data_IF_477630161336
#
_entry.id   IF_477630161336
#
_cell.length_a   1.000
_cell.length_b   1.000
_cell.length_c   1.000
_cell.angle_alpha   90.00
_cell.angle_beta   90.00
_cell.angle_gamma   90.00
#
_symmetry.space_group_name_H-M   'P 1'
#
loop_
_entity.id
_entity.type
_entity.pdbx_description
1 polymer ?
#
# COMPACT_ATOMS: atom_id res chain seq x y z
N UNK A 1 -24.59 -11.74 3.01
CA UNK A 1 -23.80 -10.75 2.30
C UNK A 1 -23.09 -9.98 3.59
N UNK A 2 -21.48 -9.35 3.14
CA UNK A 2 -20.93 -8.75 3.67
C UNK A 2 -21.41 -7.27 3.75
N UNK A 3 -21.24 -6.46 4.66
CA UNK A 3 -21.38 -5.04 4.60
C UNK A 3 -20.19 -4.06 4.92
N UNK A 4 -20.27 -3.40 3.76
CA UNK A 4 -19.23 -2.03 3.74
C UNK A 4 -19.78 -0.83 4.19
N UNK A 5 -19.24 -0.01 4.79
CA UNK A 5 -19.66 1.12 5.46
C UNK A 5 -19.11 2.28 4.78
N UNK A 6 -17.42 1.92 4.52
CA UNK A 6 -16.58 2.90 3.68
C UNK A 6 -15.46 3.33 5.15
N UNK A 7 -15.96 2.57 6.16
CA UNK A 7 -15.02 2.88 7.43
C UNK A 7 -14.05 1.91 7.91
N UNK A 8 -14.80 0.36 6.66
CA UNK A 8 -13.56 -0.49 7.05
C UNK A 8 -12.09 -0.45 6.44
N UNK A 9 -11.77 -1.32 6.48
CA UNK A 9 -10.52 -1.66 5.50
C UNK A 9 -11.26 -1.98 4.22
N UNK A 10 -10.96 -1.64 3.06
CA UNK A 10 -11.50 -1.95 2.05
C UNK A 10 -11.04 -3.41 1.27
N UNK A 11 -9.86 -3.77 1.51
CA UNK A 11 -9.59 -5.54 1.01
C UNK A 11 -10.00 -6.50 1.83
N UNK A 12 -10.32 -6.30 2.73
CA UNK A 12 -11.25 -7.66 3.33
C UNK A 12 -12.65 -8.08 2.82
N UNK A 13 -12.90 -6.79 2.19
CA UNK A 13 -14.36 -6.57 1.91
C UNK A 13 -14.67 -7.62 0.69
N UNK A 14 -13.75 -6.71 -0.16
CA UNK A 14 -13.11 -6.57 -1.51
C UNK A 14 -13.26 -8.57 -2.24
N UNK A 15 -12.04 -8.87 -0.85
CA UNK A 15 -11.67 -10.32 -0.82
C UNK A 15 -13.17 -11.38 -1.01
N UNK A 16 -13.70 -11.19 0.27
CA UNK A 16 -14.91 -11.71 0.35
C UNK A 16 -15.97 -11.41 -0.16
N UNK A 17 -16.27 -10.91 -0.88
CA UNK A 17 -17.35 -9.90 -1.76
C UNK A 17 -16.44 -11.00 -3.26
N UNK A 18 -15.39 -11.44 -3.70
CA UNK A 18 -15.07 -12.04 -4.61
C UNK A 18 -14.99 -13.61 -4.72
N UNK A 19 -14.89 -13.90 -3.58
CA UNK A 19 -15.08 -15.35 -3.26
C UNK A 19 -16.66 -15.65 -3.46
N UNK A 20 -18.06 -15.01 -3.09
CA UNK A 20 -19.25 -14.92 -3.20
C UNK A 20 -19.37 -14.75 -4.67
N UNK A 21 -18.95 -14.09 -5.22
CA UNK A 21 -19.25 -13.99 -7.21
C UNK A 21 -18.54 -15.10 -7.54
N UNK A 22 -17.53 -15.72 -7.12
CA UNK A 22 -16.61 -17.00 -8.01
C UNK A 22 -17.80 -18.11 -7.54
N UNK A 23 -18.15 -18.64 -6.46
CA UNK A 23 -18.97 -19.21 -5.50
C UNK A 23 -20.43 -19.80 -6.54
N UNK A 24 -21.01 -18.20 -6.10
CA UNK A 24 -22.39 -17.74 -6.81
C UNK A 24 -22.92 -17.93 -8.78
N UNK A 25 -21.37 -17.65 -9.10
CA UNK A 25 -21.51 -17.59 -10.76
C UNK A 25 -21.99 -16.73 -11.31
N UNK A 26 -22.71 -15.29 -10.46
CA UNK A 26 -23.57 -14.58 -10.63
C UNK A 26 -23.43 -13.61 -12.12
N UNK A 27 -24.29 -13.29 -12.90
CA UNK A 27 -24.05 -12.58 -13.81
C UNK A 27 -23.60 -11.17 -13.65
N UNK A 28 -22.76 -10.37 -14.29
CA UNK A 28 -22.44 -8.71 -13.79
C UNK A 28 -23.31 -7.83 -13.37
N UNK A 29 -24.22 -8.19 -14.56
CA UNK A 29 -25.84 -7.26 -14.06
C UNK A 29 -26.35 -7.05 -12.29
N UNK A 30 -26.18 -8.82 -11.99
CA UNK A 30 -26.52 -9.57 -10.92
C UNK A 30 -25.26 -8.86 -9.58
N UNK A 31 -24.23 -9.54 -9.95
CA UNK A 31 -23.02 -8.89 -9.33
C UNK A 31 -23.15 -7.28 -8.71
N UNK A 32 -23.63 -6.52 -9.86
CA UNK A 32 -23.61 -5.00 -9.53
C UNK A 32 -24.99 -4.66 -8.46
N UNK A 33 -25.59 -5.68 -8.52
CA UNK A 33 -26.94 -5.66 -7.91
C UNK A 33 -26.73 -5.80 -5.97
N UNK A 34 -26.05 -7.21 -6.43
CA UNK A 34 -25.58 -7.45 -5.38
C UNK A 34 -24.86 -6.79 -4.24
N UNK A 35 -23.60 -6.04 -4.91
CA UNK A 35 -22.57 -5.16 -4.78
C UNK A 35 -22.91 -3.78 -3.71
N UNK A 36 -23.84 -3.23 -4.85
CA UNK A 36 -25.14 -2.08 -4.03
C UNK A 36 -25.20 -2.55 -2.63
N UNK A 37 -26.36 -3.95 -2.46
CA UNK A 37 -27.04 -4.13 -1.16
C UNK A 37 -26.28 -4.80 -0.46
N UNK A 38 -24.65 -3.97 -0.35
CA UNK A 38 -23.35 -4.82 0.42
C UNK A 38 -22.93 -3.24 0.95
N UNK A 39 -23.67 -2.53 0.49
CA UNK A 39 -23.20 -0.65 0.59
C UNK A 39 -24.24 -0.16 1.70
N UNK A 40 -23.38 0.51 2.91
CA UNK A 40 -24.16 1.33 3.31
C UNK A 40 -23.38 2.24 3.89
N UNK A 41 -24.46 3.75 4.51
CA UNK A 41 -23.41 4.70 5.07
C UNK A 41 -22.94 5.41 4.07
N UNK A 42 -21.64 5.83 3.95
CA UNK A 42 -20.58 6.98 3.20
C UNK A 42 -20.21 6.29 1.86
N UNK A 43 -19.94 5.10 1.88
CA UNK A 43 -19.80 4.22 0.66
C UNK A 43 -20.62 4.33 -0.20
N UNK A 44 -22.45 3.66 0.42
CA UNK A 44 -23.42 3.89 -0.75
C UNK A 44 -23.64 5.14 -1.02
N UNK A 45 -23.37 6.13 -0.18
CA UNK A 45 -23.76 7.98 -0.58
C UNK A 45 -22.81 8.18 -2.39
N UNK A 46 -21.53 7.52 -1.72
CA UNK A 46 -20.56 7.80 -2.80
C UNK A 46 -20.63 6.78 -3.83
N UNK A 47 -21.36 5.59 -4.21
CA UNK A 47 -21.70 4.59 -5.05
C UNK A 47 -22.68 5.32 -6.11
N UNK A 48 -23.97 6.26 -5.40
CA UNK A 48 -24.99 6.44 -5.85
C UNK A 48 -24.73 7.60 -6.66
N UNK A 49 -23.88 8.09 -6.43
CA UNK A 49 -23.18 9.98 -6.91
C UNK A 49 -22.33 9.32 -8.11
N UNK A 50 -21.87 7.83 -8.37
CA UNK A 50 -20.95 7.66 -10.01
C UNK A 50 -22.21 7.02 -10.97
N UNK A 51 -21.70 6.91 -12.16
CA UNK A 51 -22.47 6.74 -13.34
C UNK A 51 -23.26 5.14 -12.87
N UNK A 52 -24.53 5.17 -13.57
CA UNK A 52 -25.04 3.63 -13.32
C UNK A 52 -24.60 2.98 -14.68
N UNK A 53 -24.01 3.91 -15.52
CA UNK A 53 -23.51 3.27 -17.16
C UNK A 53 -22.38 2.44 -16.55
N UNK A 54 -21.79 2.55 -15.61
CA UNK A 54 -20.59 1.96 -15.04
C UNK A 54 -20.35 0.66 -14.54
N UNK A 55 -19.89 -0.55 -15.33
CA UNK A 55 -19.66 -1.93 -15.24
C UNK A 55 -18.81 -1.80 -13.74
N UNK A 56 -18.96 -3.26 -13.38
CA UNK A 56 -18.72 -3.50 -12.42
C UNK A 56 -17.34 -3.25 -11.74
N UNK A 57 -16.65 -3.82 -12.51
CA UNK A 57 -15.13 -3.63 -12.75
C UNK A 57 -14.64 -2.35 -11.85
N UNK A 58 -15.14 -1.01 -13.03
CA UNK A 58 -14.76 0.29 -13.25
C UNK A 58 -15.41 0.66 -11.55
N UNK A 59 -16.77 0.29 -11.38
CA UNK A 59 -17.30 0.89 -9.78
C UNK A 59 -16.40 0.24 -8.63
N UNK A 60 -16.12 -1.36 -8.72
CA UNK A 60 -14.94 -2.03 -7.70
C UNK A 60 -13.65 -0.75 -7.58
N UNK A 61 -12.97 -0.39 -8.36
CA UNK A 61 -11.90 0.24 -8.63
C UNK A 61 -12.10 1.91 -8.09
N UNK A 62 -13.05 2.40 -8.56
CA UNK A 62 -13.86 4.15 -7.84
C UNK A 62 -13.66 3.87 -6.42
N UNK A 63 -14.31 2.60 -5.50
CA UNK A 63 -14.71 2.25 -4.64
C UNK A 63 -13.09 2.11 -3.71
N UNK A 64 -12.21 1.06 -4.65
CA UNK A 64 -11.18 0.85 -3.85
C UNK A 64 -9.83 2.58 -3.87
N UNK A 65 -9.69 3.73 -4.79
CA UNK A 65 -9.69 4.71 -4.60
C UNK A 65 -10.02 5.58 -3.76
N UNK A 66 -11.12 5.46 -3.36
CA UNK A 66 -12.26 6.40 -2.83
C UNK A 66 -11.78 6.01 -1.29
N UNK A 67 -11.30 4.73 -0.89
CA UNK A 67 -11.89 4.35 0.63
C UNK A 67 -10.86 2.79 1.10
N UNK A 68 -9.63 2.47 0.10
CA UNK A 68 -8.39 2.61 0.79
C UNK A 68 -7.88 3.45 1.09
N UNK A 69 -6.84 3.28 2.15
CA UNK A 69 -6.02 4.08 3.17
C UNK A 69 -4.93 4.74 1.94
N UNK A 70 -5.30 5.42 1.24
CA UNK A 70 -4.30 6.81 0.71
C UNK A 70 -3.16 7.19 1.69
N UNK A 71 -2.78 6.59 2.90
CA UNK A 71 -2.02 7.45 3.53
C UNK A 71 -1.24 6.43 4.47
N UNK A 72 -1.15 5.34 3.69
CA UNK A 72 0.13 4.28 4.11
C UNK A 72 1.71 4.69 4.19
N UNK A 73 1.70 4.94 2.83
CA UNK A 73 3.02 6.17 3.09
C UNK A 73 3.36 7.31 3.74
N UNK A 74 2.82 8.16 4.34
CA UNK A 74 2.41 9.14 4.41
C UNK A 74 2.69 8.88 6.36
N UNK A 75 1.87 7.99 6.85
CA UNK A 75 1.91 7.28 8.38
C UNK A 75 2.65 6.73 8.25
N UNK A 76 3.07 5.71 7.27
CA UNK A 76 4.66 5.11 7.58
C UNK A 76 6.10 6.28 7.49
N UNK A 77 5.50 6.64 6.34
CA UNK A 77 7.12 7.84 6.78
C UNK A 77 6.68 8.95 7.56
N UNK A 78 5.76 9.38 8.55
CA UNK A 78 5.95 10.46 9.52
C UNK A 78 6.16 9.16 11.03
N UNK A 79 5.79 8.11 10.95
CA UNK A 79 5.98 6.96 11.93
C UNK A 79 7.78 6.50 11.66
N UNK A 80 8.10 6.09 10.71
CA UNK A 80 9.92 5.97 10.66
C UNK A 80 10.40 7.16 10.94
N UNK A 81 9.89 8.84 11.03
CA UNK A 81 10.71 9.83 11.15
C UNK A 81 10.31 10.19 12.90
N UNK A 82 9.77 9.39 13.39
CA UNK A 82 9.49 9.61 14.56
C UNK A 82 9.93 8.23 15.78
N UNK A 83 10.50 7.66 14.99
CA UNK A 83 11.08 5.73 15.28
C UNK A 83 12.46 6.39 15.90
N UNK A 84 12.79 6.54 17.43
CA UNK A 84 14.09 6.25 17.55
C UNK A 84 13.78 5.16 18.51
N UNK A 85 14.74 4.50 18.17
CA UNK A 85 15.31 2.84 19.51
C UNK A 85 14.59 3.39 20.67
N UNK A 86 13.78 2.80 21.20
CA UNK A 86 13.63 2.70 22.82
C UNK A 86 14.24 2.09 23.43
N UNK A 87 14.85 2.77 24.79
CA UNK A 87 15.99 2.58 25.72
C UNK A 87 16.06 0.89 26.12
N UNK A 88 15.18 0.31 25.69
CA UNK A 88 14.94 -0.89 26.11
C UNK A 88 14.42 -1.89 25.04
N UNK A 89 14.61 -1.93 24.12
CA UNK A 89 14.42 -2.15 22.97
C UNK A 89 15.54 -2.52 22.39
N UNK A 90 15.90 -4.01 22.17
CA UNK A 90 16.94 -4.97 21.23
C UNK A 90 16.91 -4.56 20.03
N UNK A 91 18.08 -4.37 19.41
CA UNK A 91 18.35 -3.89 17.93
C UNK A 91 17.54 -4.76 16.79
N UNK A 92 17.09 -5.76 17.63
CA UNK A 92 16.34 -7.05 16.24
C UNK A 92 14.59 -6.40 16.26
N UNK A 93 14.17 -6.41 17.49
CA UNK A 93 12.80 -5.96 17.95
C UNK A 93 12.50 -4.66 16.75
N UNK A 94 13.50 -3.62 17.20
CA UNK A 94 13.47 -2.38 16.53
C UNK A 94 13.91 -2.80 14.73
N UNK A 95 14.44 -3.71 14.43
CA UNK A 95 14.64 -4.04 13.02
C UNK A 95 13.41 -4.80 12.42
N UNK A 96 12.63 -5.81 13.42
CA UNK A 96 11.15 -6.77 13.04
C UNK A 96 10.00 -5.31 12.52
N UNK A 97 9.71 -4.33 13.40
CA UNK A 97 9.21 -3.26 13.62
C UNK A 97 9.19 -2.79 12.52
N UNK A 98 10.59 -1.99 11.59
CA UNK A 98 10.46 -1.16 11.04
C UNK A 98 10.80 -2.29 9.33
N UNK A 99 10.95 -3.16 9.62
CA UNK A 99 10.67 -4.42 8.85
C UNK A 99 8.89 -4.86 8.37
N UNK A 100 8.43 -4.50 9.56
CA UNK A 100 6.69 -4.58 9.63
C UNK A 100 6.01 -3.46 8.97
N UNK A 101 6.47 -1.89 9.52
CA UNK A 101 6.07 -0.93 8.69
C UNK A 101 6.52 -0.45 7.04
N UNK A 102 7.69 -1.28 7.00
CA UNK A 102 8.16 -0.93 5.60
C UNK A 102 7.85 -1.79 4.82
N UNK A 103 7.48 -3.61 5.08
CA UNK A 103 6.47 -4.08 4.13
C UNK A 103 4.88 -3.70 4.00
N UNK A 104 4.42 -3.20 5.36
CA UNK A 104 3.24 -2.68 5.15
C UNK A 104 3.05 -1.23 3.99
N UNK A 105 4.32 -0.41 4.24
CA UNK A 105 4.17 0.78 3.28
C UNK A 105 4.65 0.60 1.79
N UNK A 106 5.90 -0.57 1.91
CA UNK A 106 6.30 -0.28 0.23
C UNK A 106 5.69 -1.32 -0.64
N UNK A 107 4.90 -2.85 -0.37
CA UNK A 107 4.38 -3.68 -0.71
C UNK A 107 3.82 -3.47 -2.27
N UNK A 108 3.71 -2.22 -2.38
CA UNK A 108 3.36 -1.56 -4.44
C UNK A 108 3.62 -0.74 -4.51
N UNK A 109 5.61 -1.04 -4.68
CA UNK A 109 6.45 -0.43 -5.37
C UNK A 109 6.97 -1.52 -6.25
N UNK A 110 6.85 -1.37 -7.81
CA UNK A 110 6.76 -2.54 -8.17
C UNK A 110 8.40 -2.72 -8.99
N UNK A 111 8.74 -3.64 -8.71
CA UNK A 111 9.96 -4.63 -8.75
C UNK A 111 10.48 -4.30 -10.42
N UNK A 112 10.18 -2.66 -10.83
CA UNK A 112 10.47 -2.44 -11.99
C UNK A 112 11.56 -0.94 -12.44
N UNK A 113 12.11 -0.65 -11.36
CA UNK A 113 13.11 0.47 -11.43
C UNK A 113 14.19 0.26 -10.78
N UNK A 114 15.13 -0.77 -11.05
CA UNK A 114 16.44 -0.90 -10.43
C UNK A 114 17.17 -0.36 -11.83
N UNK A 115 16.65 1.04 -11.88
CA UNK A 115 17.74 1.62 -12.30
C UNK A 115 18.84 2.84 -11.65
N UNK A 116 19.83 2.59 -10.91
CA UNK A 116 20.30 4.30 -10.50
C UNK A 116 20.58 4.27 -9.07
N UNK A 117 21.47 3.12 -8.48
CA UNK A 117 22.39 3.51 -7.06
C UNK A 117 23.70 3.44 -7.83
N UNK A 118 24.64 4.96 -7.93
CA UNK A 118 25.99 4.83 -7.70
C UNK A 118 26.50 4.39 -6.50
N UNK A 119 27.31 3.12 -6.35
CA UNK A 119 28.15 2.72 -5.30
C UNK A 119 29.10 3.69 -5.24
N UNK A 120 29.13 4.35 -3.89
CA UNK A 120 30.52 5.62 -3.65
C UNK A 120 30.24 4.97 -2.20
N UNK A 121 31.24 4.11 -1.49
CA UNK A 121 31.88 4.64 -0.55
C UNK A 121 32.80 2.99 -0.61
N UNK A 122 34.50 3.50 -1.21
CA UNK A 122 35.61 2.34 -0.17
C UNK A 122 36.18 3.52 -0.11
N UNK A 123 36.75 3.86 1.45
CA UNK A 123 37.84 5.09 1.70
C UNK A 123 38.72 4.41 2.76
N UNK A 124 39.71 4.38 2.18
CA UNK A 124 40.76 3.37 3.07
C UNK A 124 41.99 5.04 2.28
N UNK A 125 42.80 5.75 3.94
CA UNK A 125 43.02 6.72 3.95
C UNK A 125 44.72 5.90 4.12
N UNK A 126 45.60 5.72 3.36
CA UNK A 126 46.65 5.46 3.92
C UNK A 126 47.73 7.19 2.85
N UNK A 127 48.08 8.36 3.32
CA UNK A 127 49.50 8.99 3.91
C UNK A 127 50.62 8.46 2.94
N UNK A 128 50.78 9.62 2.75
CA UNK A 128 52.54 10.33 2.46
C UNK A 128 53.28 9.26 1.72
N UNK A 129 54.11 9.94 0.64
CA UNK A 129 54.96 10.72 0.59
C UNK A 129 55.71 11.09 -0.79
N UNK A 130 55.57 12.52 -1.49
CA UNK A 130 57.07 12.80 -2.37
C UNK A 130 57.67 11.71 -3.57
N UNK A 131 57.60 12.63 -5.02
CA UNK A 131 58.18 13.67 -5.07
C UNK A 131 58.36 13.54 -6.65
N UNK A 132 58.93 14.74 -7.46
CA UNK A 132 59.65 14.79 -8.71
C UNK A 132 59.02 14.16 -9.64
N UNK A 133 58.47 14.88 -10.89
CA UNK A 133 58.93 15.75 -12.00
C UNK A 133 60.41 14.87 -12.20
N UNK A 134 60.59 14.30 -13.55
CA UNK A 134 61.49 14.54 -14.39
C UNK A 134 60.73 14.14 -15.92
N UNK A 135 61.22 15.04 -16.74
CA UNK A 135 60.97 14.33 -18.06
C UNK A 135 61.75 13.46 -19.08
#
# INVERSE_FOLDING_TARGET
MPTYSGKERWEPFALKFTIIIKDKRWSDRKIKQRFFDCLVGDALEYADKLPRTLGFAKLKKKMKERFSDKDVPAVARRELNFTKQEEKESLAEFAQRIQTITGDGFAHVDTDRYEGIPRRLSREDSNTESHGEES
#
